data_IF_337925792505
#
_entry.id   IF_337925792505
#
_cell.length_a   1.000
_cell.length_b   1.000
_cell.length_c   1.000
_cell.angle_alpha   90.00
_cell.angle_beta   90.00
_cell.angle_gamma   90.00
#
_symmetry.space_group_name_H-M   'P 1'
#
loop_
_entity.id
_entity.type
_entity.pdbx_description
1 polymer ?
#
# COMPACT_ATOMS: atom_id res chain seq x y z
N UNK A 1 -17.19 24.64 -1.77
CA UNK A 1 -17.13 22.93 -2.23
C UNK A 1 -16.15 22.23 -2.37
N UNK A 2 -15.72 21.00 -1.61
CA UNK A 2 -14.55 20.29 -2.07
C UNK A 2 -14.61 19.56 -2.96
N UNK A 3 -13.15 19.67 -3.70
CA UNK A 3 -13.31 19.15 -5.07
C UNK A 3 -13.18 17.67 -4.74
N UNK A 4 -13.36 16.97 -6.25
CA UNK A 4 -13.89 15.79 -6.22
C UNK A 4 -12.82 14.81 -5.66
N UNK A 5 -12.02 15.12 -6.39
CA UNK A 5 -10.40 14.12 -5.95
C UNK A 5 -9.70 14.94 -4.66
N UNK A 6 -9.82 15.79 -3.78
CA UNK A 6 -9.91 15.57 -2.55
C UNK A 6 -10.80 14.19 -1.62
N UNK A 7 -11.92 14.68 -2.33
CA UNK A 7 -12.95 13.59 -1.14
C UNK A 7 -12.14 11.76 -2.07
N UNK A 8 -11.91 11.93 -2.55
CA UNK A 8 -11.40 10.72 -3.09
C UNK A 8 -10.17 9.93 -2.69
N UNK A 9 -9.21 11.32 -2.50
CA UNK A 9 -7.80 11.09 -1.53
C UNK A 9 -7.95 10.64 -0.64
N UNK A 10 -9.18 11.78 0.39
CA UNK A 10 -9.46 11.56 2.01
C UNK A 10 -9.92 9.78 1.82
N UNK A 11 -10.67 9.52 1.12
CA UNK A 11 -11.58 7.74 1.29
C UNK A 11 -10.33 7.15 0.65
N UNK A 12 -9.17 7.33 -0.27
CA UNK A 12 -7.91 6.28 -0.16
C UNK A 12 -7.27 6.01 1.20
N UNK A 13 -6.69 7.37 2.03
CA UNK A 13 -5.78 7.52 2.77
C UNK A 13 -6.82 6.42 4.13
N UNK A 14 -8.51 6.80 3.96
CA UNK A 14 -8.96 6.06 5.66
C UNK A 14 -8.89 4.77 4.77
N UNK A 15 -9.15 4.08 3.66
CA UNK A 15 -9.50 2.80 2.99
C UNK A 15 -7.76 1.89 3.11
N UNK A 16 -7.02 2.34 3.49
CA UNK A 16 -5.34 2.18 3.53
C UNK A 16 -4.82 2.53 4.86
N UNK A 17 -5.42 3.25 6.23
CA UNK A 17 -5.14 3.22 7.57
C UNK A 17 -4.08 4.53 7.56
N UNK A 18 -4.14 5.15 6.35
CA UNK A 18 -3.46 6.33 6.35
C UNK A 18 -3.90 7.76 6.89
N UNK A 19 -2.50 8.50 7.52
CA UNK A 19 -3.07 9.81 7.89
C UNK A 19 -3.87 10.52 6.84
N UNK A 20 -5.10 11.43 7.28
CA UNK A 20 -5.78 11.83 6.08
C UNK A 20 -4.56 13.25 5.65
N UNK A 21 -4.98 13.50 4.35
CA UNK A 21 -3.91 14.53 3.13
C UNK A 21 -4.01 15.54 3.65
N UNK A 22 -2.46 16.11 4.34
CA UNK A 22 -2.30 17.72 4.53
C UNK A 22 -2.21 18.33 3.35
N UNK A 23 -2.63 19.33 3.31
CA UNK A 23 -3.21 20.70 2.29
C UNK A 23 -2.25 21.56 2.17
N UNK A 24 -1.20 22.37 1.87
CA UNK A 24 -0.65 23.67 1.99
C UNK A 24 -0.41 24.47 0.60
N UNK A 25 -1.28 25.41 0.94
CA UNK A 25 -1.50 26.20 -0.52
C UNK A 25 -0.30 27.52 -0.30
N UNK A 26 0.07 27.98 -1.08
CA UNK A 26 1.21 28.98 -1.61
C UNK A 26 0.56 29.84 -2.21
N UNK A 27 0.33 30.95 -2.43
CA UNK A 27 0.57 32.49 -3.30
C UNK A 27 1.93 32.95 -3.64
N UNK A 28 1.98 32.66 -4.98
CA UNK A 28 3.05 33.32 -5.89
C UNK A 28 2.49 34.62 -6.40
N UNK A 29 3.14 35.91 -7.04
CA UNK A 29 3.02 36.80 -8.11
C UNK A 29 2.59 35.88 -9.66
N UNK A 30 2.78 34.71 -9.42
CA UNK A 30 2.69 34.07 -10.98
C UNK A 30 0.62 33.38 -11.02
N UNK A 31 0.58 32.82 -9.69
CA UNK A 31 -0.38 32.33 -9.36
C UNK A 31 -1.10 31.71 -8.20
N UNK A 32 -1.41 30.66 -7.99
CA UNK A 32 -1.66 30.02 -6.75
C UNK A 32 -0.88 28.24 -6.63
N UNK A 33 -0.06 27.74 -5.96
CA UNK A 33 0.34 26.51 -6.04
C UNK A 33 -0.18 25.62 -4.95
N UNK A 34 -0.07 24.44 -5.05
CA UNK A 34 -0.94 23.38 -3.56
C UNK A 34 0.34 22.61 -3.28
N UNK A 35 0.70 22.05 -2.56
CA UNK A 35 1.68 20.69 -2.09
C UNK A 35 0.29 19.59 -1.20
N UNK A 36 0.17 18.27 -1.39
CA UNK A 36 -0.69 17.47 -0.88
C UNK A 36 0.28 16.26 0.14
N UNK A 37 0.48 16.39 0.95
CA UNK A 37 1.12 15.45 2.02
C UNK A 37 0.37 14.31 1.84
N UNK A 38 0.46 13.12 1.28
CA UNK A 38 0.29 11.53 1.78
C UNK A 38 0.79 10.68 2.26
N UNK A 39 0.73 10.24 3.26
CA UNK A 39 2.04 8.69 3.88
C UNK A 39 3.21 9.38 3.60
N UNK A 40 3.69 10.88 4.23
CA UNK A 40 4.97 11.11 3.87
C UNK A 40 5.45 11.28 2.60
N UNK A 41 4.88 11.30 1.19
CA UNK A 41 5.51 11.55 0.29
C UNK A 41 4.22 12.90 0.10
N UNK A 42 5.12 13.63 -0.72
CA UNK A 42 4.87 15.12 -1.21
C UNK A 42 4.06 15.74 -2.66
N UNK A 43 3.25 16.25 -3.22
CA UNK A 43 2.72 16.40 -4.23
C UNK A 43 2.41 17.49 -4.73
N UNK A 44 3.75 18.13 -5.16
CA UNK A 44 2.93 19.65 -5.85
C UNK A 44 2.02 19.61 -7.04
N UNK A 45 1.45 20.43 -7.35
CA UNK A 45 1.36 21.40 -8.67
C UNK A 45 2.61 21.65 -9.38
N UNK A 46 2.76 21.17 -11.21
CA UNK A 46 3.52 21.53 -11.70
C UNK A 46 3.64 22.96 -12.47
N UNK A 47 2.67 23.98 -12.24
CA UNK A 47 2.23 25.10 -12.62
C UNK A 47 1.09 25.88 -11.79
N UNK A 48 1.41 26.97 -11.73
CA UNK A 48 0.79 27.99 -10.90
C UNK A 48 -0.57 28.28 -11.45
N UNK A 49 -1.79 27.70 -10.57
CA UNK A 49 -3.22 27.81 -10.89
C UNK A 49 -3.91 29.78 -10.54
N UNK A 50 -5.39 29.92 -11.75
CA UNK A 50 -5.77 31.25 -11.07
C UNK A 50 -5.99 31.12 -9.51
N UNK A 51 -6.56 30.16 -8.70
CA UNK A 51 -7.50 29.71 -7.41
C UNK A 51 -6.88 28.56 -6.72
N UNK A 52 -6.49 29.09 -5.39
CA UNK A 52 -6.60 28.53 -4.47
C UNK A 52 -7.01 26.63 -4.48
N UNK A 53 -8.60 26.92 -4.80
CA UNK A 53 -9.24 25.73 -4.82
C UNK A 53 -9.12 25.00 -5.99
N UNK A 54 -8.43 25.43 -7.11
CA UNK A 54 -8.26 24.72 -8.42
C UNK A 54 -6.80 24.06 -8.60
N UNK A 55 -5.80 24.77 -7.40
CA UNK A 55 -4.34 24.04 -7.29
C UNK A 55 -4.67 23.23 -6.16
N UNK A 56 -5.86 23.26 -5.13
CA UNK A 56 -5.29 22.39 -4.19
C UNK A 56 -6.33 21.06 -4.81
N UNK A 57 -7.08 21.38 -5.87
CA UNK A 57 -8.02 19.79 -6.43
C UNK A 57 -7.19 19.43 -7.59
N UNK A 58 -6.15 20.08 -8.06
CA UNK A 58 -4.84 19.70 -9.54
C UNK A 58 -3.34 18.81 -8.46
N UNK A 59 -3.62 19.26 -7.03
CA UNK A 59 -2.44 18.28 -6.61
C UNK A 59 -3.37 16.90 -5.52
N UNK A 60 -4.56 17.64 -5.25
CA UNK A 60 -5.24 15.89 -5.19
C UNK A 60 -5.54 14.94 -6.12
N UNK A 61 -5.69 15.30 -7.29
CA UNK A 61 -5.41 14.99 -8.48
C UNK A 61 -4.46 14.17 -8.53
N UNK A 62 -3.10 14.65 -8.91
CA UNK A 62 -1.94 14.16 -8.77
C UNK A 62 -1.53 13.02 -8.15
N UNK A 63 -1.87 13.57 -6.52
CA UNK A 63 -1.43 12.55 -5.67
C UNK A 63 -2.37 11.00 -5.73
N UNK A 64 -3.75 11.51 -5.95
CA UNK A 64 -4.46 10.18 -6.25
C UNK A 64 -4.33 9.59 -7.14
N UNK A 65 -3.74 10.03 -8.51
CA UNK A 65 -3.49 9.03 -9.57
C UNK A 65 -1.99 8.22 -9.19
N UNK A 66 -1.57 9.25 -8.18
CA UNK A 66 -0.17 7.97 -8.11
C UNK A 66 -0.55 7.42 -6.90
N UNK A 67 -0.79 7.75 -5.72
CA UNK A 67 -1.40 7.08 -4.75
C UNK A 67 -2.34 5.79 -4.80
N UNK A 68 -3.00 6.10 -5.80
CA UNK A 68 -4.25 4.57 -6.13
C UNK A 68 -3.22 3.28 -6.59
N UNK A 69 -1.88 3.51 -7.08
CA UNK A 69 -0.88 2.54 -7.47
C UNK A 69 0.13 1.73 -7.04
N UNK A 70 0.23 2.56 -5.25
CA UNK A 70 1.07 2.37 -4.37
C UNK A 70 0.77 0.75 -4.35
N UNK A 71 1.20 -0.04 -4.10
CA UNK A 71 1.26 -1.14 -3.31
C UNK A 71 1.57 -1.07 -1.73
N UNK A 72 0.62 -1.77 -1.17
CA UNK A 72 0.09 -1.65 0.53
C UNK A 72 1.70 -2.20 1.32
N UNK A 73 2.50 -2.64 0.32
CA UNK A 73 3.67 -3.53 0.81
C UNK A 73 4.61 -2.81 0.53
N UNK A 74 4.95 -0.86 0.11
CA UNK A 74 6.10 -0.63 0.10
C UNK A 74 7.25 -1.27 -1.30
N UNK A 75 7.03 -1.69 -2.12
CA UNK A 75 7.52 -2.18 -3.22
C UNK A 75 8.04 -3.69 -3.35
N UNK A 76 7.28 -4.47 -2.43
CA UNK A 76 7.34 -5.87 -2.80
C UNK A 76 6.44 -6.87 -3.98
N UNK A 77 6.91 -6.19 -5.00
CA UNK A 77 7.07 -6.92 -6.16
C UNK A 77 8.05 -8.02 -6.17
N UNK A 78 7.70 -9.27 -5.36
CA UNK A 78 8.76 -10.32 -5.13
C UNK A 78 8.60 -10.31 -7.10
N UNK A 79 9.80 -10.07 -7.51
CA UNK A 79 10.02 -9.89 -8.95
C UNK A 79 10.64 -11.49 -9.08
N UNK A 80 11.43 -12.23 -7.91
CA UNK A 80 12.06 -13.01 -8.42
C UNK A 80 12.17 -14.08 -7.21
N UNK A 81 10.98 -14.59 -6.58
CA UNK A 81 10.71 -15.97 -5.57
C UNK A 81 12.08 -16.09 -4.34
N UNK A 82 12.43 -15.28 -3.61
CA UNK A 82 12.70 -16.02 -2.46
C UNK A 82 11.71 -15.11 -1.60
N UNK A 83 11.36 -15.58 -0.84
CA UNK A 83 10.26 -15.29 1.03
C UNK A 83 11.38 -15.57 1.67
N UNK A 84 11.79 -14.22 2.59
CA UNK A 84 12.81 -14.32 3.48
C UNK A 84 12.41 -12.60 4.14
N UNK A 85 11.53 -12.48 5.46
CA UNK A 85 11.66 -13.73 6.09
C UNK A 85 10.42 -12.92 7.45
N UNK A 86 9.90 -13.55 8.22
CA UNK A 86 9.36 -13.40 9.52
C UNK A 86 8.99 -11.83 10.18
N UNK A 87 7.87 -12.08 10.86
CA UNK A 87 7.67 -10.98 11.43
C UNK A 87 8.29 -10.51 12.80
N UNK A 88 8.97 -9.04 12.57
CA UNK A 88 9.48 -8.75 14.04
C UNK A 88 8.40 -8.21 15.23
N UNK A 89 8.60 -9.42 15.67
CA UNK A 89 8.13 -9.82 17.14
C UNK A 89 8.72 -8.41 17.71
N UNK A 90 8.32 -7.01 18.19
CA UNK A 90 8.57 -6.55 18.96
C UNK A 90 9.00 -6.55 20.68
N UNK A 91 9.06 -7.24 20.75
CA UNK A 91 9.74 -7.82 22.56
C UNK A 91 11.12 -8.46 23.16
N UNK A 92 12.11 -7.46 22.59
CA UNK A 92 13.32 -7.57 23.55
C UNK A 92 12.99 -6.58 25.21
N UNK A 93 12.38 -7.07 25.82
CA UNK A 93 13.16 -6.61 26.73
C UNK A 93 13.27 -8.08 28.79
N UNK A 94 14.30 -8.36 28.25
CA UNK A 94 15.00 -8.90 29.76
C UNK A 94 14.32 -10.33 30.13
N UNK A 95 15.12 -11.38 30.14
CA UNK A 95 15.94 -11.82 31.57
C UNK A 95 16.24 -13.65 31.59
N UNK A 96 17.46 -13.85 32.25
CA UNK A 96 17.89 -14.56 32.49
C UNK A 96 17.58 -16.33 32.55
N UNK A 97 18.39 -17.06 31.79
CA UNK A 97 19.25 -18.42 32.38
C UNK A 97 18.17 -19.13 32.75
N UNK A 98 18.06 -20.51 32.53
CA UNK A 98 17.63 -21.73 33.43
C UNK A 98 18.24 -22.89 32.37
N UNK A 99 18.54 -23.68 32.96
CA UNK A 99 18.49 -25.08 32.31
C UNK A 99 17.42 -26.55 32.67
N UNK A 100 17.40 -27.80 32.38
CA UNK A 100 17.15 -28.90 32.48
C UNK A 100 15.95 -28.95 31.85
N UNK A 101 15.77 -30.42 30.78
CA UNK A 101 15.83 -31.32 30.88
C UNK A 101 14.55 -31.95 30.95
N UNK A 102 14.14 -33.41 30.38
CA UNK A 102 13.43 -34.05 30.50
C UNK A 102 11.65 -33.58 29.67
N UNK A 103 10.61 -34.38 29.16
CA UNK A 103 10.87 -36.08 28.41
C UNK A 103 9.78 -36.32 27.58
N UNK A 104 10.11 -36.90 26.68
CA UNK A 104 8.52 -37.86 26.01
C UNK A 104 7.98 -37.45 25.28
N UNK A 105 7.92 -38.29 24.06
CA UNK A 105 6.54 -39.73 23.53
C UNK A 105 5.10 -38.78 23.00
N UNK A 106 4.71 -39.12 21.80
CA UNK A 106 4.42 -39.73 21.30
C UNK A 106 3.43 -39.64 19.65
N UNK A 107 3.78 -40.78 19.00
CA UNK A 107 2.21 -41.01 17.95
C UNK A 107 2.50 -40.25 17.10
N UNK A 108 2.62 -40.42 15.52
CA UNK A 108 2.10 -42.39 14.67
C UNK A 108 0.50 -41.41 14.35
N UNK A 109 0.56 -41.48 12.79
CA UNK A 109 -0.24 -42.25 11.78
C UNK A 109 0.11 -41.74 10.56
N UNK A 110 -0.15 -42.43 9.82
CA UNK A 110 -0.46 -42.61 8.05
C UNK A 110 -1.74 -42.14 7.94
N UNK A 111 -2.34 -41.43 6.55
CA UNK A 111 -2.37 -42.38 5.61
C UNK A 111 -3.39 -41.56 3.99
N UNK A 112 -3.15 -42.21 3.17
CA UNK A 112 -4.05 -42.44 2.12
C UNK A 112 -4.47 -41.13 1.19
N UNK A 113 -3.73 -41.08 -0.18
CA UNK A 113 -4.38 -40.95 -1.27
C UNK A 113 -5.38 -40.15 -1.84
N UNK A 114 -5.09 -40.12 -3.31
CA UNK A 114 -6.13 -39.32 -4.50
C UNK A 114 -7.32 -38.51 -4.49
N UNK A 115 -7.43 -37.59 -5.11
CA UNK A 115 -7.24 -37.78 -6.51
C UNK A 115 -7.94 -36.28 -6.84
N UNK A 116 -7.65 -35.60 -8.46
CA UNK A 116 -7.78 -35.75 -9.33
C UNK A 116 -8.50 -34.78 -10.04
N UNK A 117 -8.42 -34.19 -11.33
CA UNK A 117 -9.02 -33.53 -11.89
C UNK A 117 -9.17 -32.04 -11.77
N UNK A 118 -9.45 -31.06 -12.40
CA UNK A 118 -9.70 -30.17 -13.82
C UNK A 118 -9.16 -29.15 -14.59
N UNK A 119 -8.67 -29.48 -15.84
CA UNK A 119 -8.45 -28.61 -17.04
C UNK A 119 -9.25 -27.79 -17.25
N UNK A 120 -9.72 -26.34 -17.53
CA UNK A 120 -10.53 -25.80 -18.13
C UNK A 120 -9.26 -24.51 -18.81
N UNK A 121 -9.00 -25.44 -20.32
CA UNK A 121 -8.16 -24.52 -21.26
C UNK A 121 -9.28 -23.01 -21.72
N UNK A 122 -8.91 -22.20 -22.22
CA UNK A 122 -9.81 -21.09 -23.11
C UNK A 122 -8.59 -20.24 -23.31
N UNK A 123 -8.03 -20.54 -24.62
CA UNK A 123 -7.87 -20.15 -25.78
C UNK A 123 -8.65 -19.13 -26.63
N UNK A 124 -8.32 -17.70 -26.74
CA UNK A 124 -8.63 -17.07 -28.04
C UNK A 124 -7.43 -16.51 -28.68
N UNK A 125 -7.56 -17.15 -29.97
CA UNK A 125 -6.51 -16.75 -31.22
C UNK A 125 -7.31 -15.96 -32.17
N UNK A 126 -7.33 -14.99 -32.50
CA UNK A 126 -7.87 -14.64 -33.70
C UNK A 126 -7.40 -14.06 -34.97
N UNK A 127 -8.30 -13.89 -35.91
CA UNK A 127 -7.99 -13.73 -37.37
C UNK A 127 -7.94 -14.72 -38.57
N UNK A 128 -8.91 -14.63 -39.60
CA UNK A 128 -8.71 -14.19 -40.81
C UNK A 128 -10.18 -12.83 -41.22
#
# INVERSE_FOLDING_TARGET
>A
MGGFYMQYLESLCRRRGWLDPMYECYRDPNGYTCLVMVNGREYQTDLAYESDTLAQENAAMRAFMVCRNFSVNGGMLARNGIVQGLPVDETSRKHRKGRHTSSSANHGHSHSRRSGHHSSSSSTASFE
#
